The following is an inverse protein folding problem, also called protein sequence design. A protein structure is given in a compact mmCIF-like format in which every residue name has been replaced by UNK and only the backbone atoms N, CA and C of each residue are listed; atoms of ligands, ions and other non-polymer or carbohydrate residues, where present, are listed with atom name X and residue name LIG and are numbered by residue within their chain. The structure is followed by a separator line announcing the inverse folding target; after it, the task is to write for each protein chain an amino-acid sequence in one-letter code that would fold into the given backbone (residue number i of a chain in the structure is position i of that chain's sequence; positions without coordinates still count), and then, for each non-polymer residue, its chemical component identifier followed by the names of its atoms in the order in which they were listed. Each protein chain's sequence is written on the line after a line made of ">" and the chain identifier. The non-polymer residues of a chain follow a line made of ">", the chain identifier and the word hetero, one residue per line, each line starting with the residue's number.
data_IF_424619362853
#
_entry.id   IF_424619362853
#
_cell.length_a   1.000
_cell.length_b   1.000
_cell.length_c   1.000
_cell.angle_alpha   90.00
_cell.angle_beta   90.00
_cell.angle_gamma   90.00
#
_symmetry.space_group_name_H-M   'P 1'
#
loop_
_entity.id
_entity.type
_entity.pdbx_description
1 polymer ?
#
# COMPACT_ATOMS: atom_id res chain seq x y z
N UNK A 1 -21.76 9.01 5.40
CA UNK A 1 -22.32 10.32 4.75
C UNK A 1 -23.52 10.55 4.02
N UNK A 2 -24.62 11.59 4.82
CA UNK A 2 -26.09 11.65 3.97
C UNK A 2 -25.79 12.74 2.42
N UNK A 3 -26.79 12.23 1.51
CA UNK A 3 -26.18 12.89 0.18
C UNK A 3 -26.19 14.70 0.47
N UNK A 4 -27.54 15.29 1.68
CA UNK A 4 -27.53 16.43 1.51
C UNK A 4 -26.28 17.21 2.22
N UNK A 5 -25.76 16.37 3.13
CA UNK A 5 -24.15 16.55 3.62
C UNK A 5 -23.14 16.98 2.45
N UNK A 6 -23.36 15.90 1.43
CA UNK A 6 -22.18 15.97 0.17
C UNK A 6 -22.49 17.18 -0.27
N UNK A 7 -23.95 17.52 -1.04
CA UNK A 7 -24.58 18.22 -1.71
C UNK A 7 -23.82 20.44 -0.73
N UNK A 8 -24.05 19.73 0.32
CA UNK A 8 -23.90 21.10 1.16
C UNK A 8 -22.89 21.65 1.26
N UNK A 9 -21.82 20.29 1.73
CA UNK A 9 -20.12 20.77 1.14
C UNK A 9 -19.35 21.31 -0.15
N UNK A 10 -20.26 20.32 -1.47
CA UNK A 10 -19.96 21.06 -2.42
C UNK A 10 -20.03 22.12 -2.69
N UNK A 11 -21.22 23.01 -2.14
CA UNK A 11 -22.18 23.94 -2.80
C UNK A 11 -21.45 25.19 -1.96
N UNK A 12 -20.89 25.23 -0.93
CA UNK A 12 -19.99 26.12 -0.16
C UNK A 12 -18.77 25.94 -0.51
N UNK A 13 -18.32 24.82 -0.61
CA UNK A 13 -16.50 24.81 -1.70
C UNK A 13 -16.97 25.65 -2.54
N UNK A 14 -17.45 25.63 -3.52
CA UNK A 14 -17.58 25.88 -5.12
C UNK A 14 -17.62 27.81 -5.00
N UNK A 15 -18.20 27.84 -3.90
CA UNK A 15 -19.17 29.56 -3.15
C UNK A 15 -17.62 29.95 -3.10
N UNK A 16 -17.10 29.67 -2.31
CA UNK A 16 -15.94 29.78 -1.24
C UNK A 16 -14.02 30.02 -1.88
N UNK A 17 -13.98 28.55 -2.90
CA UNK A 17 -13.07 28.41 -3.42
C UNK A 17 -13.07 28.14 -5.00
N UNK A 18 -13.98 28.95 -5.70
CA UNK A 18 -14.31 28.23 -7.19
C UNK A 18 -13.08 28.21 -8.06
N UNK A 19 -12.37 28.97 -6.97
CA UNK A 19 -10.95 29.15 -8.55
C UNK A 19 -10.17 27.50 -8.31
N UNK A 20 -10.27 26.48 -7.12
CA UNK A 20 -9.63 25.79 -6.59
C UNK A 20 -9.95 24.30 -7.52
N UNK A 21 -9.05 23.77 -7.90
CA UNK A 21 -9.24 22.49 -9.05
C UNK A 21 -8.90 20.77 -8.17
N UNK A 22 -9.66 19.91 -8.09
CA UNK A 22 -9.26 18.78 -7.74
C UNK A 22 -7.91 18.50 -7.02
N UNK A 23 -6.75 18.65 -7.97
CA UNK A 23 -5.27 18.61 -7.64
C UNK A 23 -4.67 19.65 -6.28
N UNK A 24 -5.66 20.77 -6.22
CA UNK A 24 -5.01 21.95 -5.27
C UNK A 24 -5.34 21.15 -4.15
N UNK A 25 -6.91 20.67 -4.07
CA UNK A 25 -7.93 20.25 -2.75
C UNK A 25 -6.76 18.66 -1.97
N UNK A 26 -6.07 18.17 -3.09
CA UNK A 26 -5.45 16.62 -2.91
C UNK A 26 -4.38 17.21 -2.43
N UNK A 27 -3.61 18.54 -2.70
CA UNK A 27 -2.33 19.14 -2.55
C UNK A 27 -2.69 19.72 -0.81
N UNK A 28 -3.74 20.03 -0.49
CA UNK A 28 -4.42 20.29 0.72
C UNK A 28 -4.91 19.55 1.69
N UNK A 29 -5.17 18.11 1.19
CA UNK A 29 -5.87 17.23 1.82
C UNK A 29 -3.89 16.66 2.53
N UNK A 30 -2.97 16.31 2.10
CA UNK A 30 -1.94 16.40 1.98
C UNK A 30 -1.65 16.53 3.77
N UNK A 31 -1.42 18.55 3.60
CA UNK A 31 -1.45 18.87 5.40
C UNK A 31 -2.49 18.48 6.30
N UNK A 32 -3.60 18.13 5.98
CA UNK A 32 -4.81 17.48 6.86
C UNK A 32 -4.72 16.49 6.99
N UNK A 33 -4.12 15.82 6.47
CA UNK A 33 -3.44 14.17 7.09
C UNK A 33 -2.41 14.43 7.66
N UNK A 34 -1.41 14.87 8.13
CA UNK A 34 -0.21 15.31 8.24
C UNK A 34 -1.16 16.34 9.80
N UNK A 35 -1.74 16.96 10.04
CA UNK A 35 -2.69 17.43 10.95
C UNK A 35 -3.39 16.24 11.95
N UNK A 36 -4.20 15.18 11.27
CA UNK A 36 -4.89 14.13 11.93
C UNK A 36 -4.23 13.41 12.00
N UNK A 37 -2.77 12.98 11.44
CA UNK A 37 -1.76 12.39 12.53
C UNK A 37 -0.71 13.01 13.57
N UNK A 38 -0.60 13.88 13.76
CA UNK A 38 -0.31 14.59 15.56
C UNK A 38 -1.71 14.24 16.07
N UNK A 39 -3.36 15.06 15.26
CA UNK A 39 -3.74 14.65 16.76
C UNK A 39 -4.31 13.51 17.25
N UNK A 40 -4.20 12.52 16.12
CA UNK A 40 -4.34 10.91 16.73
C UNK A 40 -3.41 10.81 18.00
N UNK A 41 -1.33 11.04 17.61
CA UNK A 41 -0.78 11.20 18.22
C UNK A 41 -0.56 11.61 19.65
N UNK A 42 -1.36 12.67 19.43
CA UNK A 42 -1.42 14.02 21.02
C UNK A 42 -2.31 13.29 21.82
N UNK A 43 -3.61 12.44 21.21
CA UNK A 43 -4.93 12.78 21.58
C UNK A 43 -6.21 13.53 21.74
N UNK A 44 -5.53 14.42 20.67
CA UNK A 44 -6.60 15.38 20.40
C UNK A 44 -7.60 15.37 20.68
N UNK A 45 -8.86 16.24 21.09
CA UNK A 45 -9.91 16.16 21.77
C UNK A 45 -10.84 17.11 20.20
N UNK A 46 -10.17 16.90 19.23
CA UNK A 46 -10.39 17.48 17.99
C UNK A 46 -10.12 16.94 17.00
N UNK A 47 -9.48 15.36 17.57
CA UNK A 47 -9.49 14.25 16.15
C UNK A 47 -10.56 13.83 15.31
N UNK A 48 -11.83 14.58 16.00
CA UNK A 48 -13.22 13.89 15.19
C UNK A 48 -13.73 14.82 13.85
N UNK A 49 -12.84 16.30 14.15
CA UNK A 49 -12.79 17.14 13.55
C UNK A 49 -12.18 16.96 12.21
N UNK A 50 -10.56 16.97 12.64
CA UNK A 50 -9.33 16.21 11.35
C UNK A 50 -9.64 15.30 10.48
N UNK A 51 -10.75 14.47 11.04
CA UNK A 51 -11.05 13.84 10.08
C UNK A 51 -11.77 13.92 9.18
N UNK A 52 -13.20 14.72 9.82
CA UNK A 52 -13.98 15.90 8.52
C UNK A 52 -13.35 16.42 7.69
N UNK A 53 -12.18 17.52 8.27
CA UNK A 53 -11.54 17.88 6.84
C UNK A 53 -10.68 17.27 6.21
N UNK A 54 -10.55 15.87 6.54
CA UNK A 54 -9.86 15.06 5.52
C UNK A 54 -10.94 14.98 4.46
N UNK A 55 -12.52 14.33 4.84
CA UNK A 55 -13.50 14.32 4.08
C UNK A 55 -13.88 14.75 3.15
N UNK A 56 -13.61 16.38 3.61
CA UNK A 56 -14.16 17.78 2.92
C UNK A 56 -13.58 17.69 1.72
N UNK A 57 -12.44 17.95 1.62
CA UNK A 57 -11.52 18.11 1.00
C UNK A 57 -11.61 16.77 -0.74
N UNK A 58 -11.51 15.25 -0.06
CA UNK A 58 -11.58 14.11 -0.85
C UNK A 58 -13.25 14.50 -1.50
N UNK A 59 -14.14 14.99 -0.93
CA UNK A 59 -15.58 15.14 -1.95
C UNK A 59 -15.20 16.13 -2.42
N UNK A 60 -14.58 17.35 -2.36
CA UNK A 60 -14.30 18.35 -3.20
C UNK A 60 -13.74 18.46 -4.04
N UNK A 61 -12.59 17.23 -4.23
CA UNK A 61 -11.75 16.89 -5.01
C UNK A 61 -12.44 16.16 -6.30
N UNK A 62 -13.01 15.32 -5.49
CA UNK A 62 -13.95 14.19 -6.54
C UNK A 62 -15.21 15.26 -7.54
N UNK A 63 -15.74 16.10 -6.71
CA UNK A 63 -16.88 16.76 -7.75
C UNK A 63 -16.03 17.74 -8.68
N UNK A 64 -14.79 17.92 -8.86
CA UNK A 64 -14.03 18.63 -9.47
C UNK A 64 -13.74 17.88 -10.63
N UNK A 65 -14.06 16.20 -10.27
CA UNK A 65 -13.94 15.62 -11.53
C UNK A 65 -14.99 15.10 -11.92
N UNK A 66 -16.41 15.69 -11.47
CA UNK A 66 -17.39 15.36 -12.19
C UNK A 66 -18.28 14.35 -11.13
N UNK A 67 -17.62 14.22 -10.41
CA UNK A 67 -18.29 13.45 -9.16
C UNK A 67 -19.42 13.68 -8.90
N UNK A 68 -20.75 12.77 -8.73
CA UNK A 68 -21.72 13.04 -8.23
C UNK A 68 -21.59 11.91 -6.53
N UNK A 69 -22.53 12.11 -5.89
CA UNK A 69 -22.60 11.25 -4.24
C UNK A 69 -23.00 9.91 -4.38
N UNK A 70 -23.55 9.91 -5.60
CA UNK A 70 -24.20 8.38 -6.17
C UNK A 70 -22.61 7.40 -6.47
N UNK A 71 -21.93 8.19 -7.28
CA UNK A 71 -20.95 7.87 -7.71
C UNK A 71 -20.11 7.28 -7.02
N UNK A 72 -19.53 8.24 -5.91
CA UNK A 72 -18.55 8.32 -5.01
C UNK A 72 -19.37 6.96 -3.98
N UNK A 73 -20.15 7.19 -3.92
CA UNK A 73 -21.14 5.42 -3.06
C UNK A 73 -21.15 4.24 -3.80
N UNK A 74 -21.15 4.61 -5.15
CA UNK A 74 -20.77 3.24 -5.76
C UNK A 74 -19.08 2.62 -6.11
N UNK A 75 -18.57 3.67 -6.16
CA UNK A 75 -16.81 3.59 -6.18
C UNK A 75 -16.68 2.76 -4.98
N UNK A 76 -16.88 3.30 -3.68
CA UNK A 76 -16.58 2.93 -2.02
C UNK A 76 -17.30 1.28 -2.34
N UNK A 77 -18.47 1.29 -2.41
CA UNK A 77 -19.04 0.07 -2.66
C UNK A 77 -18.26 -1.08 -3.35
N UNK A 78 -17.65 -0.66 -5.27
CA UNK A 78 -16.91 -1.35 -5.80
C UNK A 78 -15.32 -1.90 -4.99
N UNK A 79 -14.88 -0.91 -4.39
CA UNK A 79 -13.85 -1.25 -4.16
C UNK A 79 -13.61 -1.81 -3.00
N UNK A 80 -14.57 -1.60 -1.83
CA UNK A 80 -15.05 -2.46 -0.90
C UNK A 80 -14.94 -3.95 -1.23
N UNK A 81 -15.82 -4.49 -2.44
CA UNK A 81 -15.44 -5.92 -2.55
C UNK A 81 -14.21 -6.32 -3.71
N UNK A 82 -13.53 -5.46 -3.90
CA UNK A 82 -12.11 -5.72 -3.97
C UNK A 82 -11.20 -6.08 -3.67
N UNK A 83 -11.20 -5.24 -2.73
CA UNK A 83 -10.11 -5.34 -1.02
C UNK A 83 -10.95 -6.55 -0.32
N UNK A 84 -11.95 -6.94 -0.38
CA UNK A 84 -12.36 -7.93 0.63
C UNK A 84 -12.28 -9.24 -0.52
N UNK A 85 -11.86 -9.69 -1.98
CA UNK A 85 -11.16 -10.53 -2.52
C UNK A 85 -9.72 -10.37 -2.84
N UNK A 86 -8.76 -9.56 -2.03
CA UNK A 86 -7.44 -9.44 -1.97
C UNK A 86 -6.82 -10.43 -1.14
N UNK A 87 -5.22 -10.76 -1.33
CA UNK A 87 -4.72 -11.69 0.12
C UNK A 87 -3.86 -10.03 0.67
N UNK A 88 -4.08 -10.19 1.74
CA UNK A 88 -3.30 -9.34 2.92
C UNK A 88 -2.16 -9.88 3.75
N UNK A 89 -0.92 -8.82 3.22
CA UNK A 89 0.51 -9.22 4.43
C UNK A 89 0.19 -9.77 5.69
N UNK A 90 0.90 -9.17 6.47
CA UNK A 90 1.65 -8.84 7.73
C UNK A 90 1.64 -7.30 8.04
N UNK A 91 1.18 -7.06 8.95
CA UNK A 91 1.64 -5.37 9.33
C UNK A 91 3.76 -5.52 9.18
N UNK A 92 3.72 -4.67 8.71
CA UNK A 92 5.09 -4.05 8.43
C UNK A 92 5.45 -3.50 10.24
N UNK A 93 6.60 -2.70 10.19
CA UNK A 93 7.29 -1.91 11.72
C UNK A 93 6.58 -0.72 12.23
N UNK A 94 5.53 -0.04 11.18
CA UNK A 94 4.59 0.60 11.54
C UNK A 94 3.28 0.47 11.69
N UNK A 95 3.23 -0.74 11.07
CA UNK A 95 2.03 -1.41 11.34
C UNK A 95 0.84 -1.46 10.24
N UNK A 96 1.75 -0.99 8.59
CA UNK A 96 0.85 -1.11 7.53
C UNK A 96 0.59 -2.03 7.37
N UNK A 97 -0.71 -2.71 6.35
CA UNK A 97 -1.09 -3.79 5.99
C UNK A 97 -0.83 -3.78 4.29
N UNK A 98 0.00 -3.97 3.52
CA UNK A 98 -0.37 -4.18 2.19
C UNK A 98 -1.01 -5.22 1.45
N UNK A 99 -1.79 -4.91 0.23
CA UNK A 99 -2.23 -6.25 -0.29
C UNK A 99 -0.82 -6.70 -1.12
N UNK A 100 -1.03 -8.27 -1.12
CA UNK A 100 0.24 -9.27 -1.75
C UNK A 100 0.11 -9.10 -2.91
N UNK A 101 -1.21 -9.04 -3.59
CA UNK A 101 -1.25 -8.91 -5.11
C UNK A 101 -0.41 -8.22 -6.05
N UNK A 102 0.98 -8.60 -6.66
CA UNK A 102 1.66 -9.62 -6.87
C UNK A 102 3.18 -9.35 -7.31
N UNK A 103 3.72 -9.63 -6.03
CA UNK A 103 5.46 -9.47 -6.62
C UNK A 103 5.85 -11.26 -7.53
N UNK A 104 5.38 -11.33 -8.61
CA UNK A 104 5.95 -12.30 -9.15
C UNK A 104 7.78 -12.08 -9.62
N UNK A 105 8.62 -13.03 -9.51
CA UNK A 105 9.72 -12.90 -9.76
C UNK A 105 10.08 -13.97 -10.57
N UNK A 106 11.42 -13.80 -11.58
CA UNK A 106 11.91 -14.83 -12.56
C UNK A 106 12.88 -16.01 -11.37
N UNK A 107 12.40 -17.23 -11.27
CA UNK A 107 13.27 -18.37 -11.00
C UNK A 107 14.60 -18.26 -11.40
N UNK A 108 15.62 -18.17 -10.89
CA UNK A 108 17.07 -18.29 -11.79
C UNK A 108 17.51 -19.31 -12.33
N UNK A 109 17.11 -20.07 -12.31
CA UNK A 109 17.72 -21.56 -12.40
C UNK A 109 16.32 -22.47 -13.20
N UNK A 110 14.86 -22.06 -13.82
CA UNK A 110 14.09 -21.81 -14.94
C UNK A 110 14.05 -20.98 -15.57
N UNK A 111 13.73 -20.13 -15.25
CA UNK A 111 12.84 -18.63 -15.62
C UNK A 111 11.55 -18.66 -16.09
N UNK A 112 10.86 -19.55 -14.95
CA UNK A 112 9.85 -19.54 -14.48
C UNK A 112 9.05 -18.25 -13.64
N UNK A 113 7.88 -17.78 -13.82
CA UNK A 113 7.67 -16.52 -12.70
C UNK A 113 6.67 -17.37 -11.23
N UNK A 114 7.49 -17.28 -10.14
CA UNK A 114 6.65 -17.59 -9.05
C UNK A 114 6.46 -16.23 -8.14
N UNK A 115 5.09 -16.64 -7.05
CA UNK A 115 5.41 -15.85 -6.10
C UNK A 115 6.45 -15.56 -5.63
N UNK A 116 6.87 -14.51 -5.12
CA UNK A 116 8.41 -13.86 -4.23
C UNK A 116 8.05 -14.34 -2.64
N UNK A 117 6.97 -14.80 -2.09
CA UNK A 117 7.04 -14.78 -0.87
C UNK A 117 7.07 -16.20 -0.95
N UNK A 118 7.24 -17.11 -1.96
CA UNK A 118 6.86 -18.44 -1.85
C UNK A 118 8.50 -19.21 -2.06
N UNK A 119 8.96 -18.00 -2.78
CA UNK A 119 10.80 -18.46 -3.52
C UNK A 119 11.66 -18.31 -2.36
N UNK A 120 12.63 -19.61 -1.90
CA UNK A 120 13.80 -19.31 -1.04
C UNK A 120 15.12 -18.20 -1.79
N UNK A 121 15.60 -17.87 -1.28
CA UNK A 121 16.50 -16.96 -1.76
C UNK A 121 18.30 -17.52 -1.12
N UNK A 122 19.58 -17.34 -2.13
CA UNK A 122 20.63 -17.72 -1.55
C UNK A 122 21.16 -15.82 -1.22
N UNK A 123 22.45 -16.09 -0.45
CA UNK A 123 23.41 -15.16 0.07
C UNK A 123 23.53 -13.94 -0.78
N UNK A 124 23.56 -14.61 -2.05
CA UNK A 124 23.33 -13.20 -2.87
C UNK A 124 22.09 -12.67 -3.95
N UNK A 125 20.99 -12.99 -3.02
CA UNK A 125 19.37 -12.40 -3.13
C UNK A 125 18.48 -12.95 -4.31
N UNK A 126 19.64 -14.22 -5.06
CA UNK A 126 18.69 -14.88 -5.99
C UNK A 126 17.57 -15.71 -5.44
N UNK A 127 16.79 -15.74 -6.21
CA UNK A 127 15.62 -16.13 -5.87
C UNK A 127 14.91 -17.43 -6.84
N UNK A 128 15.20 -18.37 -6.39
CA UNK A 128 14.75 -20.25 -6.69
C UNK A 128 13.05 -20.35 -6.52
N UNK A 129 12.86 -21.12 -7.27
CA UNK A 129 11.24 -22.05 -7.19
C UNK A 129 11.51 -22.91 -6.01
N UNK A 130 10.50 -23.13 -5.83
CA UNK A 130 10.56 -24.29 -4.51
C UNK A 130 11.72 -25.89 -4.62
N UNK A 131 11.37 -26.22 -6.27
CA UNK A 131 11.89 -27.31 -6.95
C UNK A 131 13.53 -27.05 -7.57
N UNK A 132 13.63 -26.27 -7.74
CA UNK A 132 14.93 -25.86 -8.36
C UNK A 132 15.61 -25.16 -7.11
N UNK A 133 15.47 -25.08 -6.01
CA UNK A 133 16.10 -24.72 -4.72
C UNK A 133 16.21 -26.18 -3.79
N UNK A 134 15.60 -27.09 -4.13
CA UNK A 134 15.72 -28.25 -3.51
C UNK A 134 16.66 -29.20 -3.69
N UNK A 135 16.93 -29.20 -5.48
CA UNK A 135 17.78 -29.75 -6.18
C UNK A 135 19.04 -28.74 -5.96
N UNK A 136 19.74 -27.64 -6.05
CA UNK A 136 20.61 -26.84 -6.08
C UNK A 136 21.05 -26.43 -4.98
N UNK A 137 20.40 -26.17 -3.43
CA UNK A 137 20.85 -26.00 -2.32
C UNK A 137 21.76 -27.11 -1.54
N UNK A 138 21.71 -28.37 -1.80
CA UNK A 138 22.84 -29.24 -1.60
C UNK A 138 24.12 -29.07 -1.83
N UNK A 139 24.01 -28.74 -2.98
CA UNK A 139 25.17 -28.66 -3.97
C UNK A 139 25.83 -27.63 -3.45
N UNK A 140 24.67 -26.39 -3.27
CA UNK A 140 25.43 -25.01 -2.84
C UNK A 140 26.70 -25.13 -1.75
N UNK A 141 25.48 -25.54 -0.86
CA UNK A 141 26.37 -26.48 0.49
C UNK A 141 27.59 -26.99 0.72
N UNK A 142 27.64 -27.90 -0.35
CA UNK A 142 28.77 -28.70 -0.57
C UNK A 142 29.88 -27.51 -0.79
N UNK A 143 29.92 -26.75 -2.29
CA UNK A 143 30.77 -26.11 -2.26
C UNK A 143 31.16 -25.09 -1.34
N UNK A 144 30.09 -24.19 -0.26
CA UNK A 144 30.72 -23.67 0.98
C UNK A 144 31.69 -24.52 2.00
N UNK A 145 31.05 -25.28 1.80
CA UNK A 145 32.06 -26.67 2.87
C UNK A 145 33.30 -26.76 2.66
N UNK A 146 33.15 -26.89 1.35
CA UNK A 146 34.65 -27.23 0.72
C UNK A 146 35.68 -25.88 0.60
N UNK A 147 35.26 -24.96 0.88
CA UNK A 147 35.89 -23.66 0.50
C UNK A 147 35.85 -22.99 1.91
N UNK A 148 35.15 -23.10 3.04
CA UNK A 148 35.59 -23.21 4.17
C UNK A 148 36.95 -24.05 4.61
N UNK A 149 36.85 -25.44 4.20
CA UNK A 149 37.88 -26.07 4.45
C UNK A 149 39.19 -26.15 3.90
N UNK A 150 39.07 -25.92 3.02
CA UNK A 150 40.38 -25.07 2.18
C UNK A 150 40.97 -23.58 2.55
N UNK A 151 40.07 -23.14 3.29
CA UNK A 151 40.35 -21.84 3.71
C UNK A 151 40.36 -20.79 3.07
N UNK A 152 39.63 -20.91 2.16
CA UNK A 152 39.10 -19.69 1.13
C UNK A 152 38.35 -18.32 1.87
N UNK A 153 37.50 -19.14 2.57
CA UNK A 153 36.18 -18.39 2.99
C UNK A 153 36.52 -18.75 4.85
N UNK A 154 36.04 -17.64 5.29
CA UNK A 154 35.51 -17.81 6.84
C UNK A 154 34.13 -18.41 6.94
N UNK A 155 34.18 -19.27 8.04
CA UNK A 155 32.58 -19.79 8.37
C UNK A 155 31.80 -18.19 9.49
N UNK A 156 30.71 -17.73 8.52
CA UNK A 156 30.20 -16.95 9.48
C UNK A 156 29.56 -17.77 10.71
#
# INVERSE_FOLDING_TARGET
>A
MKKDQFEAIIKWQNETFGESTSLSKVKHLLKEVDELGIAITYSDENIRLEFADCLFLLFGAASKEGMTYDDICAAIDEKLEINKSRVWGKPDADGVVENLETCYIECISCNEEFDIWTMPTDDDDNHYCKECYAEISPVMKEVYDEMVNNGEIERE
#
